data_IF_627032928953
#
_entry.id   IF_627032928953
#
_cell.length_a   1.000
_cell.length_b   1.000
_cell.length_c   1.000
_cell.angle_alpha   90.00
_cell.angle_beta   90.00
_cell.angle_gamma   90.00
#
_symmetry.space_group_name_H-M   'P 1'
#
loop_
_entity.id
_entity.type
_entity.pdbx_description
1 polymer ?
#
# COMPACT_ATOMS: atom_id res chain seq x y z
N UNK A 1 32.68 -27.75 5.34
CA UNK A 1 31.52 -27.17 5.72
C UNK A 1 31.60 -26.19 5.90
N UNK A 2 30.82 -25.29 4.80
CA UNK A 2 30.84 -23.53 4.68
C UNK A 2 30.34 -23.04 5.75
N UNK A 3 30.71 -21.96 6.50
CA UNK A 3 30.20 -20.81 7.15
C UNK A 3 29.45 -20.06 5.83
N UNK A 4 27.89 -19.90 5.86
CA UNK A 4 27.43 -19.24 5.31
C UNK A 4 27.39 -17.59 6.10
N UNK A 5 28.55 -16.60 4.94
CA UNK A 5 28.31 -14.95 5.76
C UNK A 5 27.26 -14.82 5.04
N UNK A 6 25.98 -14.50 6.01
CA UNK A 6 25.40 -13.18 5.39
C UNK A 6 25.70 -12.24 4.59
N UNK A 7 26.19 -12.05 3.17
CA UNK A 7 26.18 -10.65 3.31
C UNK A 7 25.01 -9.79 3.68
N UNK A 8 25.61 -9.00 4.55
CA UNK A 8 24.46 -7.99 5.45
C UNK A 8 24.10 -7.06 4.17
N UNK A 9 22.89 -6.59 3.98
CA UNK A 9 22.53 -5.52 3.83
C UNK A 9 23.01 -4.39 4.19
N UNK A 10 23.71 -4.16 4.03
CA UNK A 10 24.73 -2.44 4.05
C UNK A 10 23.55 -1.65 4.60
N UNK A 11 23.22 -1.43 6.01
CA UNK A 11 22.83 -0.07 6.51
C UNK A 11 22.96 0.67 6.27
N UNK A 12 21.91 1.58 5.67
CA UNK A 12 21.99 3.04 4.77
C UNK A 12 21.96 3.55 6.29
N UNK A 13 23.50 4.52 6.08
CA UNK A 13 24.01 5.29 6.81
C UNK A 13 22.73 6.12 7.23
N UNK A 14 22.44 6.65 8.57
CA UNK A 14 21.29 7.51 9.08
C UNK A 14 21.94 9.31 8.69
N UNK A 15 20.71 9.62 8.23
CA UNK A 15 20.09 11.33 7.87
C UNK A 15 20.02 11.86 8.91
N UNK A 16 20.47 13.31 9.39
CA UNK A 16 19.91 14.59 9.55
C UNK A 16 18.20 14.80 8.91
N UNK A 17 17.36 15.34 9.98
CA UNK A 17 16.16 15.81 9.56
C UNK A 17 15.95 17.50 10.27
N UNK A 18 15.82 18.15 9.07
CA UNK A 18 15.93 19.78 9.65
C UNK A 18 14.42 20.38 8.78
N UNK A 19 13.55 21.04 9.97
CA UNK A 19 12.76 21.15 9.56
C UNK A 19 12.81 23.22 10.55
N UNK A 20 12.28 23.55 8.73
CA UNK A 20 11.80 24.83 8.95
C UNK A 20 11.00 25.37 9.43
N UNK A 21 10.07 26.54 9.92
CA UNK A 21 8.82 26.93 9.48
C UNK A 21 7.44 26.53 10.66
N UNK A 22 8.45 25.61 11.54
CA UNK A 22 7.44 24.85 12.64
C UNK A 22 6.49 25.85 13.67
N UNK A 23 5.28 25.81 14.22
CA UNK A 23 4.71 26.87 15.23
C UNK A 23 4.84 26.27 16.32
N UNK A 24 4.42 26.89 17.16
CA UNK A 24 4.59 26.15 18.60
C UNK A 24 4.00 25.22 18.59
N UNK A 25 4.04 24.32 19.74
CA UNK A 25 3.32 23.25 19.86
C UNK A 25 3.23 22.38 18.85
N UNK A 26 3.58 22.15 18.16
CA UNK A 26 3.64 21.22 16.86
C UNK A 26 4.86 20.38 16.85
N UNK A 27 5.94 20.67 17.99
CA UNK A 27 7.44 19.82 17.84
C UNK A 27 6.66 18.11 17.83
N UNK A 28 5.95 17.98 18.53
CA UNK A 28 5.83 16.72 18.49
C UNK A 28 4.84 15.65 17.12
N UNK A 29 3.90 16.56 16.25
CA UNK A 29 3.85 16.13 15.10
C UNK A 29 5.14 15.94 13.88
N UNK A 30 6.13 16.79 14.26
CA UNK A 30 7.45 16.51 13.27
C UNK A 30 7.99 15.13 13.91
N UNK A 31 8.23 15.05 14.84
CA UNK A 31 9.14 13.92 15.39
C UNK A 31 7.74 12.49 15.84
N UNK A 32 6.41 12.41 15.54
CA UNK A 32 5.46 11.45 15.18
C UNK A 32 5.27 11.44 13.69
N UNK A 33 5.36 11.78 13.33
CA UNK A 33 4.64 12.04 11.74
C UNK A 33 5.54 12.14 10.68
N UNK A 34 6.51 13.05 10.77
CA UNK A 34 7.26 13.27 9.90
C UNK A 34 8.19 12.01 9.42
N UNK A 35 9.51 12.03 10.84
CA UNK A 35 10.33 11.82 11.15
C UNK A 35 9.85 9.56 10.90
N UNK A 36 9.16 9.66 11.90
CA UNK A 36 8.72 8.25 11.27
C UNK A 36 8.41 7.59 9.83
N UNK A 37 7.56 8.56 9.00
CA UNK A 37 7.10 8.41 7.66
C UNK A 37 8.19 7.91 7.06
N UNK A 38 9.58 9.08 6.96
CA UNK A 38 10.83 8.96 6.13
C UNK A 38 11.68 7.85 6.87
N UNK A 39 11.90 7.83 7.94
CA UNK A 39 12.79 6.43 8.59
C UNK A 39 12.22 5.11 8.13
N UNK A 40 11.10 5.11 8.42
CA UNK A 40 10.28 3.67 8.00
C UNK A 40 10.20 3.50 6.45
N UNK A 41 10.02 4.45 5.38
CA UNK A 41 9.82 3.78 4.03
C UNK A 41 10.59 4.54 3.27
N UNK A 42 11.76 5.30 3.50
CA UNK A 42 12.83 6.07 2.83
C UNK A 42 14.33 6.09 3.40
N UNK A 43 14.47 6.31 4.42
CA UNK A 43 15.96 6.25 5.26
C UNK A 43 15.67 6.46 6.29
N UNK A 44 16.91 5.79 7.03
CA UNK A 44 17.20 5.88 8.79
C UNK A 44 17.09 7.33 8.79
N UNK A 45 16.26 7.99 10.20
CA UNK A 45 16.93 9.34 10.19
C UNK A 45 17.19 8.91 11.80
N UNK A 46 18.46 9.80 12.07
CA UNK A 46 19.31 10.34 13.26
C UNK A 46 18.74 11.64 13.91
N UNK A 47 18.56 11.80 15.58
CA UNK A 47 18.73 12.80 16.21
C UNK A 47 19.36 14.02 15.77
N UNK A 48 19.21 15.47 15.50
CA UNK A 48 19.93 16.61 15.47
C UNK A 48 20.77 16.49 17.17
N UNK A 49 21.79 16.42 17.42
CA UNK A 49 22.85 16.75 18.73
C UNK A 49 21.76 18.07 19.25
N UNK A 50 21.82 18.28 20.78
CA UNK A 50 21.11 19.51 21.64
C UNK A 50 22.52 21.00 21.01
N UNK A 51 23.13 20.55 20.91
CA UNK A 51 24.14 21.19 20.76
C UNK A 51 24.12 21.90 18.66
N UNK A 52 23.89 21.45 18.45
CA UNK A 52 23.40 21.48 16.64
C UNK A 52 24.32 20.21 16.00
N UNK A 53 24.07 20.50 14.63
CA UNK A 53 25.53 20.07 14.35
C UNK A 53 26.16 21.43 13.36
N UNK A 54 27.42 20.81 13.37
CA UNK A 54 28.53 21.82 12.32
C UNK A 54 28.48 21.96 11.14
N UNK A 55 28.97 23.14 10.89
CA UNK A 55 29.08 23.43 9.63
C UNK A 55 29.64 22.28 8.47
N UNK A 56 30.62 21.38 9.05
CA UNK A 56 31.46 20.63 8.77
C UNK A 56 30.27 19.21 8.36
N UNK A 57 29.50 18.97 9.61
CA UNK A 57 28.25 17.51 9.26
C UNK A 57 27.57 18.31 8.35
N UNK A 58 26.90 19.56 8.27
CA UNK A 58 26.17 19.87 7.44
C UNK A 58 26.61 19.66 5.49
N UNK A 59 28.12 19.93 5.64
CA UNK A 59 28.42 19.49 4.09
C UNK A 59 28.61 17.89 3.92
N UNK A 60 29.12 17.32 4.98
CA UNK A 60 29.37 15.84 4.52
C UNK A 60 28.58 14.88 4.83
N UNK A 61 27.78 15.25 5.75
CA UNK A 61 26.49 14.40 6.16
C UNK A 61 24.86 14.38 4.63
N UNK A 62 24.57 12.85 4.93
CA UNK A 62 23.12 13.20 3.93
C UNK A 62 22.24 14.47 5.24
N UNK A 63 21.26 14.49 4.69
CA UNK A 63 20.49 15.53 4.99
C UNK A 63 19.02 15.54 4.64
N UNK A 64 18.13 15.87 5.35
CA UNK A 64 16.54 16.01 4.78
C UNK A 64 16.32 17.09 5.11
N UNK A 65 15.69 18.41 4.33
CA UNK A 65 15.54 19.63 4.32
C UNK A 65 13.37 19.96 4.47
N UNK A 66 12.96 19.80 5.43
CA UNK A 66 11.98 19.97 5.45
C UNK A 66 11.27 21.87 5.88
N UNK A 67 10.74 22.56 5.11
CA UNK A 67 10.26 23.86 5.04
C UNK A 67 8.26 23.59 5.35
N UNK A 68 8.33 24.29 6.05
CA UNK A 68 6.03 24.54 6.32
C UNK A 68 6.70 25.96 6.13
N UNK A 69 5.18 26.11 5.46
CA UNK A 69 4.87 27.71 5.23
C UNK A 69 3.39 27.73 5.45
N UNK A 70 2.64 28.40 6.90
CA UNK A 70 1.11 28.14 7.19
C UNK A 70 0.75 29.54 6.74
N UNK A 71 -0.53 29.47 5.94
CA UNK A 71 -1.02 30.41 5.79
C UNK A 71 -2.79 30.57 6.22
N UNK A 72 -3.62 31.47 6.07
CA UNK A 72 -4.80 31.43 6.81
C UNK A 72 -5.74 29.91 7.01
N UNK A 73 -5.74 29.74 5.66
CA UNK A 73 -6.50 28.41 4.92
C UNK A 73 -5.38 27.09 4.53
N UNK A 74 -4.53 27.32 4.50
CA UNK A 74 -3.24 25.88 3.86
C UNK A 74 -2.28 26.17 4.71
N UNK A 75 -1.63 24.74 4.38
CA UNK A 75 -0.07 24.42 4.96
C UNK A 75 0.58 24.09 3.70
N UNK A 76 1.78 25.08 3.44
CA UNK A 76 2.29 24.40 1.80
C UNK A 76 3.49 23.69 2.80
N UNK A 77 4.22 23.12 2.38
CA UNK A 77 5.61 22.07 2.52
C UNK A 77 6.29 21.65 1.05
N UNK A 78 7.68 21.97 1.79
CA UNK A 78 8.66 21.86 0.91
C UNK A 78 9.41 20.44 1.20
N UNK A 79 10.14 19.64 0.65
CA UNK A 79 10.99 18.61 1.19
C UNK A 79 12.35 18.71 0.01
N UNK A 80 13.57 18.79 0.27
CA UNK A 80 15.30 18.83 -0.34
C UNK A 80 15.63 18.22 0.50
N UNK A 81 16.44 17.23 -0.39
CA UNK A 81 17.64 16.14 0.10
C UNK A 81 18.96 16.42 -0.24
N UNK A 82 19.80 16.30 0.68
CA UNK A 82 21.18 16.79 0.30
C UNK A 82 22.32 15.30 0.62
N UNK A 83 23.26 15.31 -0.25
CA UNK A 83 24.16 14.09 -0.04
C UNK A 83 23.40 12.78 0.13
N UNK A 84 22.13 12.54 0.24
CA UNK A 84 21.20 11.17 -0.07
C UNK A 84 21.73 10.62 -1.37
N UNK A 85 21.74 9.08 -1.07
CA UNK A 85 21.48 8.74 -2.27
C UNK A 85 20.23 8.86 -3.27
N UNK A 86 19.50 8.72 -3.04
CA UNK A 86 17.97 9.56 -3.58
C UNK A 86 18.57 10.60 -3.82
N UNK A 87 18.31 11.19 -4.70
CA UNK A 87 17.65 12.88 -3.96
C UNK A 87 16.32 12.88 -4.56
N UNK A 88 15.41 13.35 -3.27
CA UNK A 88 14.21 13.72 -3.11
C UNK A 88 13.91 15.34 -3.77
N UNK A 89 13.17 15.43 -4.01
CA UNK A 89 12.56 17.03 -3.98
C UNK A 89 11.34 17.86 -4.66
N UNK A 90 10.64 17.75 -3.61
CA UNK A 90 9.28 18.23 -4.15
C UNK A 90 8.60 19.43 -3.05
N UNK A 91 7.11 19.56 -3.71
CA UNK A 91 6.32 20.28 -2.77
C UNK A 91 4.88 19.78 -3.25
N UNK A 92 3.97 20.05 -1.75
CA UNK A 92 2.76 20.27 -1.58
C UNK A 92 1.73 20.53 -0.66
N UNK A 93 1.14 21.31 -1.06
CA UNK A 93 -0.21 21.92 -0.22
C UNK A 93 -1.61 21.41 0.52
N UNK A 94 -1.74 21.69 1.16
CA UNK A 94 -2.97 21.06 2.12
C UNK A 94 -3.96 21.59 2.46
N UNK A 95 -5.23 21.74 2.30
CA UNK A 95 -6.21 22.63 3.20
C UNK A 95 -6.59 21.95 3.98
N UNK A 96 -6.15 20.63 5.01
CA UNK A 96 -7.01 19.86 5.92
C UNK A 96 -6.60 20.67 7.13
N UNK A 97 -7.20 20.41 8.06
CA UNK A 97 -6.67 20.54 9.53
C UNK A 97 -5.55 19.96 9.81
N UNK A 98 -4.70 20.57 10.96
CA UNK A 98 -3.95 19.71 11.75
C UNK A 98 -3.97 18.56 12.38
N UNK A 99 -3.40 17.48 12.61
CA UNK A 99 -2.27 16.89 12.20
C UNK A 99 -2.08 16.57 10.43
N UNK A 100 -3.62 16.48 9.72
CA UNK A 100 -3.87 15.59 8.72
C UNK A 100 -3.30 16.63 7.48
N UNK A 101 -3.38 17.80 7.74
CA UNK A 101 -2.28 18.70 6.59
C UNK A 101 -0.74 18.36 6.22
N UNK A 102 -0.47 17.79 7.42
CA UNK A 102 1.29 17.60 7.45
C UNK A 102 1.49 16.49 7.09
N UNK A 103 0.11 15.20 7.44
CA UNK A 103 0.36 13.58 7.08
C UNK A 103 -0.35 13.43 5.09
N UNK A 104 -0.74 14.55 4.95
CA UNK A 104 -0.77 14.30 3.60
C UNK A 104 0.23 15.03 2.87
N UNK A 105 0.42 15.81 3.00
CA UNK A 105 1.77 17.07 2.23
C UNK A 105 3.08 15.86 2.49
N UNK A 106 3.58 15.56 3.42
CA UNK A 106 4.52 14.77 3.53
C UNK A 106 4.54 13.47 2.56
N UNK A 107 3.02 12.79 2.77
CA UNK A 107 3.10 11.59 2.24
C UNK A 107 2.67 11.48 0.82
N UNK A 108 2.35 13.00 0.26
CA UNK A 108 2.32 13.23 -1.46
C UNK A 108 3.81 13.56 -1.98
N UNK A 109 4.32 14.21 -1.17
CA UNK A 109 5.82 14.65 -1.45
C UNK A 109 6.46 13.12 -1.67
N UNK A 110 6.35 12.53 -0.79
CA UNK A 110 7.11 11.11 -1.06
C UNK A 110 7.19 10.11 -1.64
N UNK A 111 5.47 10.56 -2.05
CA UNK A 111 4.77 9.00 -2.74
C UNK A 111 5.63 8.28 -3.92
N UNK A 112 6.29 8.60 -4.78
CA UNK A 112 6.53 8.47 -5.86
C UNK A 112 8.40 7.61 -5.42
N UNK A 113 8.47 8.23 -4.39
CA UNK A 113 10.10 7.50 -3.59
C UNK A 113 10.03 6.49 -3.30
N UNK A 114 8.70 5.81 -2.61
CA UNK A 114 7.84 4.64 -2.06
C UNK A 114 8.16 3.16 -2.56
N UNK A 115 8.64 2.31 -2.12
CA UNK A 115 8.66 1.16 -2.75
C UNK A 115 7.08 0.13 -3.08
N UNK A 116 6.63 -0.38 -4.03
CA UNK A 116 5.42 -0.97 -4.05
C UNK A 116 4.73 -0.99 -3.23
N UNK A 117 5.29 -2.25 -2.10
CA UNK A 117 4.83 -2.60 -0.64
C UNK A 117 4.67 -1.46 -0.40
N UNK A 118 5.45 -0.69 -0.19
CA UNK A 118 4.92 0.44 1.18
C UNK A 118 4.04 1.42 0.45
N UNK A 119 3.96 1.99 -0.74
CA UNK A 119 2.47 2.71 -1.62
C UNK A 119 1.30 1.81 -0.64
N UNK A 120 1.56 0.49 -1.00
CA UNK A 120 0.09 -0.52 -0.57
C UNK A 120 -0.15 -0.09 1.14
N UNK A 121 0.65 -0.23 1.87
CA UNK A 121 0.77 -0.18 3.35
C UNK A 121 0.32 1.76 3.48
N UNK A 122 0.81 2.41 3.11
CA UNK A 122 0.21 3.85 2.83
C UNK A 122 -0.95 4.18 2.94
N UNK A 123 -1.45 3.89 1.63
CA UNK A 123 -2.85 3.98 1.06
C UNK A 123 -3.57 3.39 1.89
N UNK A 124 -3.51 2.27 2.63
CA UNK A 124 -4.55 1.46 3.77
C UNK A 124 -4.73 1.91 4.86
N UNK A 125 -3.31 2.52 5.23
CA UNK A 125 -3.37 3.05 6.65
C UNK A 125 -3.75 4.66 6.88
N UNK A 126 -3.91 4.88 5.38
CA UNK A 126 -4.26 6.75 5.51
C UNK A 126 -5.39 6.83 4.58
N UNK A 127 -6.26 6.11 4.20
CA UNK A 127 -7.54 6.31 3.49
C UNK A 127 -8.45 7.01 4.01
N UNK A 128 -8.51 7.77 5.16
CA UNK A 128 -9.29 9.09 5.67
C UNK A 128 -8.46 10.27 4.83
N UNK A 129 -7.47 9.74 4.50
CA UNK A 129 -6.72 11.09 3.52
C UNK A 129 -7.26 11.72 2.34
N UNK A 130 -7.82 10.36 1.57
CA UNK A 130 -7.75 10.27 0.14
C UNK A 130 -6.98 11.13 -0.97
N UNK A 131 -5.47 10.02 -0.57
CA UNK A 131 -4.75 11.05 -1.39
C UNK A 131 -4.71 10.34 -2.79
N UNK A 132 -4.57 11.44 -3.60
CA UNK A 132 -5.16 11.07 -5.55
C UNK A 132 -4.19 10.07 -6.02
N UNK A 133 -3.16 9.93 -5.22
CA UNK A 133 -1.91 8.83 -5.60
C UNK A 133 -2.20 7.63 -5.42
N UNK A 134 -3.03 7.84 -3.91
CA UNK A 134 -3.70 6.41 -3.60
C UNK A 134 -4.76 5.51 -4.70
N UNK A 135 -4.26 4.48 -5.07
CA UNK A 135 -5.63 3.79 -6.34
C UNK A 135 -6.73 4.02 -4.94
N UNK A 136 -8.32 4.17 -5.82
CA UNK A 136 -9.07 3.63 -5.14
C UNK A 136 -9.24 2.28 -5.03
N UNK A 137 -9.08 1.87 -4.21
CA UNK A 137 -9.37 0.17 -3.92
C UNK A 137 -10.43 -0.16 -4.14
N UNK A 138 -10.54 -1.34 -5.27
CA UNK A 138 -12.13 -1.66 -5.92
C UNK A 138 -12.00 -2.67 -4.95
N UNK A 139 -13.31 -2.80 -4.05
CA UNK A 139 -13.45 -3.86 -3.70
C UNK A 139 -13.95 -4.71 -4.47
N UNK A 140 -13.28 -5.83 -4.69
CA UNK A 140 -13.76 -6.81 -5.47
C UNK A 140 -14.52 -8.13 -4.96
N UNK A 141 -15.61 -8.33 -5.08
CA UNK A 141 -16.64 -9.45 -5.50
C UNK A 141 -16.07 -10.50 -6.09
N UNK A 142 -16.13 -12.09 -5.96
CA UNK A 142 -16.13 -12.79 -6.44
C UNK A 142 -17.12 -13.38 -6.97
N UNK A 143 -17.38 -13.79 -8.45
CA UNK A 143 -18.94 -14.56 -8.32
C UNK A 143 -18.88 -15.53 -9.36
N UNK A 144 -19.23 -16.59 -9.00
CA UNK A 144 -18.93 -17.89 -10.18
C UNK A 144 -20.15 -17.91 -11.43
N UNK A 145 -20.23 -17.97 -12.59
CA UNK A 145 -21.41 -17.93 -13.25
C UNK A 145 -21.03 -19.41 -13.51
N UNK A 146 -21.95 -20.11 -13.33
CA UNK A 146 -22.61 -21.16 -13.49
C UNK A 146 -23.46 -21.75 -14.95
N UNK A 147 -23.12 -22.70 -15.45
CA UNK A 147 -24.23 -22.88 -16.56
C UNK A 147 -25.00 -23.97 -16.42
N UNK A 148 -26.22 -24.14 -16.74
CA UNK A 148 -27.35 -25.11 -15.83
C UNK A 148 -27.17 -25.89 -16.72
N UNK A 149 -26.67 -25.96 -18.09
CA UNK A 149 -26.85 -26.92 -19.50
C UNK A 149 -25.52 -28.38 -19.14
N UNK A 150 -25.08 -27.68 -18.52
CA UNK A 150 -23.20 -28.53 -17.84
C UNK A 150 -24.10 -29.69 -16.59
N UNK A 151 -23.91 -30.67 -16.60
CA UNK A 151 -23.83 -31.69 -15.07
C UNK A 151 -22.34 -31.24 -14.22
N UNK A 152 -23.14 -30.34 -13.16
CA UNK A 152 -22.03 -29.71 -11.73
C UNK A 152 -21.68 -31.12 -11.29
N UNK A 153 -20.99 -31.43 -11.15
CA UNK A 153 -19.78 -32.82 -10.82
C UNK A 153 -19.77 -32.11 -9.60
N UNK A 154 -18.74 -32.99 -8.62
CA UNK A 154 -18.34 -32.98 -7.37
C UNK A 154 -16.58 -32.20 -7.79
N UNK A 155 -15.94 -33.06 -9.10
CA UNK A 155 -14.82 -32.28 -9.97
C UNK A 155 -14.77 -30.93 -10.18
N UNK A 156 -16.28 -30.13 -10.49
CA UNK A 156 -16.86 -29.24 -10.83
C UNK A 156 -16.18 -27.89 -9.88
N UNK A 157 -17.35 -28.66 -8.65
CA UNK A 157 -17.10 -27.30 -7.24
C UNK A 157 -15.36 -27.62 -6.86
N UNK A 158 -14.81 -28.83 -6.55
CA UNK A 158 -13.52 -28.52 -6.43
C UNK A 158 -12.99 -27.60 -7.58
N UNK A 159 -13.18 -27.57 -8.84
CA UNK A 159 -11.78 -26.74 -9.49
C UNK A 159 -12.58 -25.13 -9.19
N UNK A 160 -13.71 -25.04 -8.87
CA UNK A 160 -14.27 -23.02 -9.07
C UNK A 160 -13.68 -23.45 -7.36
N UNK A 161 -13.74 -23.46 -6.65
CA UNK A 161 -12.86 -24.04 -5.18
C UNK A 161 -11.23 -23.22 -5.56
N UNK A 162 -10.51 -24.38 -6.20
CA UNK A 162 -9.02 -24.26 -6.62
C UNK A 162 -9.06 -22.67 -7.45
N UNK A 163 -10.14 -22.51 -8.30
CA UNK A 163 -9.48 -21.67 -9.35
C UNK A 163 -10.20 -20.17 -8.46
N UNK A 164 -10.80 -20.18 -7.64
CA UNK A 164 -11.13 -18.86 -7.08
C UNK A 164 -9.92 -18.54 -5.62
N UNK A 165 -9.43 -19.50 -5.10
CA UNK A 165 -8.15 -18.96 -4.46
C UNK A 165 -7.31 -18.53 -5.55
N UNK A 166 -6.49 -18.97 -6.43
CA UNK A 166 -5.41 -18.49 -7.28
C UNK A 166 -6.25 -17.01 -7.75
N UNK A 167 -7.47 -16.87 -8.20
CA UNK A 167 -7.62 -15.51 -8.29
C UNK A 167 -7.94 -14.29 -7.30
N UNK A 168 -7.93 -15.08 -6.17
CA UNK A 168 -7.99 -14.50 -4.98
C UNK A 168 -6.82 -13.81 -4.79
N UNK A 169 -5.59 -15.16 -4.91
CA UNK A 169 -3.92 -14.53 -4.90
C UNK A 169 -3.62 -12.97 -6.01
N UNK A 170 -4.06 -13.55 -7.18
CA UNK A 170 -4.00 -12.61 -7.83
C UNK A 170 -5.30 -11.17 -7.76
N UNK A 171 -6.13 -11.21 -7.31
CA UNK A 171 -6.95 -10.18 -6.58
C UNK A 171 -5.54 -9.15 -5.77
N UNK A 172 -4.96 -9.98 -4.69
CA UNK A 172 -4.33 -9.48 -3.18
C UNK A 172 -3.19 -9.08 -4.24
N UNK A 173 -2.11 -9.72 -4.93
CA UNK A 173 -1.22 -9.09 -5.68
C UNK A 173 -1.36 -7.92 -6.54
N UNK A 174 -2.90 -7.41 -7.14
CA UNK A 174 -2.88 -6.51 -8.15
C UNK A 174 -2.65 -5.15 -6.88
N UNK A 175 -1.91 -4.06 -7.43
CA UNK A 175 -2.41 -3.05 -6.89
C UNK A 175 -3.78 -1.99 -7.36
N UNK A 176 -4.65 -1.58 -6.24
CA UNK A 176 -5.68 -1.02 -6.40
C UNK A 176 -6.74 -2.15 -7.01
N UNK A 177 -6.74 -3.52 -6.12
CA UNK A 177 -8.30 -4.14 -6.02
C UNK A 177 -7.72 -4.84 -4.32
N UNK A 178 -8.90 -5.30 -4.12
CA UNK A 178 -9.14 -5.81 -2.69
C UNK A 178 -10.47 -6.76 -2.98
N UNK A 179 -9.51 -7.88 -2.65
CA UNK A 179 -10.23 -9.09 -2.24
C UNK A 179 -11.72 -9.15 -1.54
N UNK A 180 -12.83 -9.09 -1.03
CA UNK A 180 -13.74 -8.87 0.11
C UNK A 180 -14.51 -9.94 -0.13
N UNK A 181 -14.56 -11.08 -1.16
CA UNK A 181 -15.12 -12.42 -0.78
C UNK A 181 -15.45 -13.05 -1.99
N UNK A 182 -15.78 -14.12 -2.05
CA UNK A 182 -16.95 -14.65 -3.07
C UNK A 182 -18.26 -14.57 -2.76
N UNK A 183 -19.00 -14.66 -3.73
CA UNK A 183 -20.58 -14.61 -3.29
C UNK A 183 -21.21 -16.11 -3.50
N UNK A 184 -20.63 -16.82 -4.42
CA UNK A 184 -20.81 -18.18 -4.72
C UNK A 184 -21.42 -18.46 -6.04
N UNK A 185 -21.44 -18.95 -6.60
CA UNK A 185 -22.56 -19.31 -7.91
C UNK A 185 -23.50 -19.10 -8.49
N UNK A 186 -24.11 -18.66 -9.52
CA UNK A 186 -25.19 -17.81 -9.97
C UNK A 186 -25.08 -18.33 -11.86
N UNK A 187 -26.53 -18.42 -12.22
CA UNK A 187 -26.65 -18.02 -13.51
C UNK A 187 -26.63 -16.30 -13.79
N UNK A 188 -26.28 -16.39 -15.23
CA UNK A 188 -25.80 -15.03 -15.88
C UNK A 188 -27.40 -13.80 -15.51
N UNK A 189 -28.40 -14.39 -15.41
CA UNK A 189 -29.98 -13.86 -14.96
C UNK A 189 -29.89 -12.90 -13.35
N UNK A 190 -29.54 -14.53 -13.12
CA UNK A 190 -29.40 -13.85 -11.68
C UNK A 190 -28.36 -12.91 -11.16
N UNK A 191 -26.92 -13.10 -11.83
CA UNK A 191 -26.20 -12.29 -11.42
C UNK A 191 -26.46 -10.47 -12.09
N UNK A 192 -27.16 -10.59 -13.37
CA UNK A 192 -27.67 -9.40 -13.37
C UNK A 192 -28.81 -8.56 -12.76
N UNK A 193 -29.66 -9.20 -12.32
CA UNK A 193 -30.80 -9.28 -11.88
C UNK A 193 -30.30 -9.60 -10.49
N UNK A 194 -29.86 -9.69 -9.12
CA UNK A 194 -29.07 -9.82 -7.67
C UNK A 194 -28.01 -8.57 -7.74
N UNK A 195 -26.97 -8.58 -8.70
CA UNK A 195 -25.55 -8.28 -8.99
C UNK A 195 -25.58 -6.85 -7.80
N UNK A 196 -26.28 -5.54 -7.86
CA UNK A 196 -26.46 -4.37 -7.00
C UNK A 196 -26.64 -4.62 -5.92
N UNK A 197 -27.87 -5.81 -5.51
CA UNK A 197 -27.88 -6.22 -4.22
C UNK A 197 -26.41 -7.15 -3.47
N UNK A 198 -25.97 -7.93 -3.94
CA UNK A 198 -24.45 -8.39 -3.53
C UNK A 198 -23.99 -7.44 -3.83
N UNK A 199 -23.53 -6.57 -4.63
CA UNK A 199 -22.61 -5.35 -4.23
C UNK A 199 -22.55 -4.83 -3.09
N UNK A 200 -23.64 -4.42 -2.62
CA UNK A 200 -24.39 -3.60 -1.72
C UNK A 200 -24.42 -4.52 -0.26
N UNK A 201 -24.32 -5.86 -0.39
CA UNK A 201 -24.32 -6.81 0.49
C UNK A 201 -22.91 -6.73 1.10
N UNK A 202 -21.87 -7.04 0.00
CA UNK A 202 -20.86 -7.24 0.65
C UNK A 202 -19.81 -6.18 0.81
N UNK A 203 -20.70 -4.89 0.54
CA UNK A 203 -19.47 -3.73 0.14
C UNK A 203 -18.93 -3.50 -0.61
N UNK A 204 -19.02 -4.05 -1.68
CA UNK A 204 -18.50 -3.91 -3.01
C UNK A 204 -18.73 -3.18 -4.01
N UNK A 205 -18.09 -2.55 -4.58
CA UNK A 205 -17.83 -1.65 -5.69
C UNK A 205 -17.17 -2.25 -6.82
N UNK A 206 -16.40 -3.55 -7.25
CA UNK A 206 -16.34 -4.23 -8.06
C UNK A 206 -17.15 -5.61 -8.24
N UNK A 207 -17.31 -6.10 -9.50
CA UNK A 207 -18.19 -7.72 -9.37
C UNK A 207 -17.00 -8.74 -10.41
N UNK A 208 -16.18 -9.49 -10.12
CA UNK A 208 -15.35 -9.88 -11.37
C UNK A 208 -16.15 -11.55 -11.24
N UNK A 209 -16.52 -12.16 -12.70
CA UNK A 209 -17.64 -12.91 -12.84
C UNK A 209 -16.75 -13.85 -13.86
N UNK A 210 -16.32 -15.05 -13.18
CA UNK A 210 -15.91 -16.09 -13.55
C UNK A 210 -16.24 -17.61 -14.13
N UNK A 211 -16.27 -18.06 -15.12
CA UNK A 211 -16.91 -19.58 -15.51
C UNK A 211 -15.65 -20.20 -16.09
N UNK A 212 -15.89 -21.46 -15.55
CA UNK A 212 -15.31 -22.68 -16.22
C UNK A 212 -15.78 -23.18 -18.10
N UNK A 213 -14.90 -23.59 -18.33
CA UNK A 213 -15.20 -24.02 -19.69
C UNK A 213 -13.86 -25.16 -20.08
N UNK A 214 -14.42 -25.73 -21.11
CA UNK A 214 -13.48 -27.28 -21.17
C UNK A 214 -14.33 -28.83 -20.25
N UNK A 215 -13.90 -29.72 -20.44
CA UNK A 215 -13.83 -31.07 -19.33
C UNK A 215 -13.22 -31.21 -18.28
N UNK A 216 -13.29 -30.74 -17.14
CA UNK A 216 -12.67 -30.84 -16.16
C UNK A 216 -12.06 -32.46 -15.75
N UNK A 217 -11.05 -32.93 -15.95
CA UNK A 217 -10.66 -34.41 -16.05
C UNK A 217 -10.34 -33.87 -14.51
N UNK A 218 -10.72 -35.10 -13.81
CA UNK A 218 -10.56 -35.75 -12.20
C UNK A 218 -9.16 -35.45 -12.14
N UNK A 219 -8.15 -35.08 -11.38
CA UNK A 219 -6.84 -35.34 -11.20
C UNK A 219 -6.69 -36.64 -10.18
N UNK A 220 -6.03 -37.28 -11.15
CA UNK A 220 -5.94 -38.61 -10.68
C UNK A 220 -3.98 -38.27 -9.44
N UNK A 221 -3.97 -37.90 -8.52
CA UNK A 221 -3.15 -38.19 -7.72
C UNK A 221 -3.52 -37.40 -6.49
N UNK A 222 -4.27 -37.93 -6.10
CA UNK A 222 -4.68 -38.41 -4.46
C UNK A 222 -3.18 -39.05 -3.79
N UNK A 223 -1.91 -38.85 -4.02
CA UNK A 223 -0.65 -39.78 -3.88
C UNK A 223 0.45 -39.07 -3.54
N UNK A 224 0.84 -37.53 -3.22
CA UNK A 224 2.11 -37.41 -2.79
C UNK A 224 1.90 -36.43 -1.88
N UNK A 225 0.73 -36.40 -0.99
CA UNK A 225 1.48 -35.59 0.52
C UNK A 225 0.66 -37.02 1.59
N UNK A 226 1.92 -37.72 1.21
CA UNK A 226 2.66 -38.91 2.32
C UNK A 226 3.94 -38.86 1.90
N UNK A 227 5.19 -38.48 2.69
CA UNK A 227 6.30 -38.83 2.82
C UNK A 227 7.78 -38.48 2.44
N UNK A 228 8.33 -37.87 3.79
CA UNK A 228 9.17 -37.29 4.29
C UNK A 228 9.15 -35.78 3.73
#
# INVERSE_FOLDING_TARGET
>A
MALLTFQGASAKEACFLFINGEKEGQEFAIDQLIRPIISTHIHPIKPVPAEGITSRQEELECLFEVSLVYSEKTLNMSLDTKRTESKISGFASSGNSFPDNIRETILTILFHNFSASSKKLICSQNADLFLEECPQFLKTLLIHQYNPDKDFSESSSQAVTVLAEELQTLIQEHQGLEFIGMAGSFQEDQILDQGPLLLKKYEANLAMVFHLEGDILPSKSSMWKALA
#
